data_IF_960850329514
#
_entry.id   IF_960850329514
#
_cell.length_a   1.000
_cell.length_b   1.000
_cell.length_c   1.000
_cell.angle_alpha   90.00
_cell.angle_beta   90.00
_cell.angle_gamma   90.00
#
_symmetry.space_group_name_H-M   'P 1'
#
loop_
_entity.id
_entity.type
_entity.pdbx_description
1 polymer ?
#
# COMPACT_ATOMS: atom_id res chain seq x y z
N UNK A 1 -23.61 37.55 -74.57
CA UNK A 1 -23.91 38.00 -73.24
C UNK A 1 -24.95 37.21 -73.07
N UNK A 2 -24.39 36.47 -72.00
CA UNK A 2 -25.61 35.97 -71.27
C UNK A 2 -25.81 35.81 -69.94
N UNK A 3 -27.03 36.13 -69.76
CA UNK A 3 -27.90 36.77 -67.97
C UNK A 3 -26.93 36.27 -66.81
N UNK A 4 -26.83 35.92 -65.95
CA UNK A 4 -26.22 35.55 -64.73
C UNK A 4 -27.42 36.42 -63.47
N UNK A 5 -28.10 35.72 -62.74
CA UNK A 5 -29.09 36.25 -62.14
C UNK A 5 -28.10 35.68 -60.55
N UNK A 6 -28.61 37.27 -59.97
CA UNK A 6 -28.39 37.24 -58.62
C UNK A 6 -29.48 37.34 -57.18
N UNK A 7 -29.36 36.58 -56.35
CA UNK A 7 -30.47 36.54 -55.87
C UNK A 7 -30.53 37.98 -54.53
N UNK A 8 -32.01 38.34 -53.85
CA UNK A 8 -31.80 39.80 -53.01
C UNK A 8 -31.28 39.32 -51.70
N UNK A 9 -31.44 40.65 -51.41
CA UNK A 9 -30.49 41.06 -49.60
C UNK A 9 -31.35 40.78 -48.84
N UNK A 10 -31.19 39.99 -48.15
CA UNK A 10 -31.69 39.91 -46.67
C UNK A 10 -31.35 41.07 -45.96
N UNK A 11 -31.96 42.28 -45.44
CA UNK A 11 -32.31 42.90 -44.59
C UNK A 11 -32.55 42.24 -42.90
N UNK A 12 -31.70 43.59 -42.17
CA UNK A 12 -31.56 43.08 -40.66
C UNK A 12 -32.70 43.92 -39.97
N UNK A 13 -33.92 42.81 -39.50
CA UNK A 13 -35.33 43.40 -38.76
C UNK A 13 -35.65 42.25 -38.03
N UNK A 14 -35.10 41.17 -37.82
CA UNK A 14 -35.54 39.79 -37.13
C UNK A 14 -35.28 39.42 -35.33
N UNK A 15 -36.16 40.05 -34.42
CA UNK A 15 -35.50 39.96 -32.98
C UNK A 15 -34.90 38.32 -32.28
N UNK A 16 -33.69 38.12 -32.18
CA UNK A 16 -33.09 36.70 -31.89
C UNK A 16 -34.08 36.10 -30.74
N UNK A 17 -34.20 35.08 -30.44
CA UNK A 17 -35.38 34.62 -29.23
C UNK A 17 -34.02 34.76 -28.25
N UNK A 18 -34.25 35.01 -27.03
CA UNK A 18 -33.36 35.11 -26.00
C UNK A 18 -33.32 33.73 -24.91
N UNK A 19 -32.32 33.03 -25.16
CA UNK A 19 -32.77 31.55 -25.01
C UNK A 19 -32.90 31.52 -22.98
N UNK A 20 -33.15 32.36 -22.33
CA UNK A 20 -33.48 32.30 -21.27
C UNK A 20 -34.47 32.83 -20.50
N UNK A 21 -35.71 31.91 -20.84
CA UNK A 21 -36.93 31.36 -20.25
C UNK A 21 -38.06 30.18 -20.46
N UNK A 22 -37.77 29.33 -19.22
CA UNK A 22 -38.28 28.52 -19.05
C UNK A 22 -38.11 27.68 -17.81
N UNK A 23 -39.06 28.77 -16.98
CA UNK A 23 -39.27 28.46 -15.28
C UNK A 23 -40.17 27.82 -15.02
N UNK A 24 -40.54 26.04 -14.72
CA UNK A 24 -41.77 25.47 -13.87
C UNK A 24 -41.77 24.62 -14.38
N UNK A 25 -41.88 23.54 -13.13
CA UNK A 25 -41.74 23.52 -11.81
C UNK A 25 -40.66 22.31 -10.88
N UNK A 26 -40.62 22.68 -9.53
CA UNK A 26 -40.38 22.00 -8.50
C UNK A 26 -40.36 20.41 -9.14
N UNK A 27 -39.63 19.27 -8.98
CA UNK A 27 -39.57 18.38 -7.80
C UNK A 27 -39.68 16.87 -8.13
N UNK A 28 -38.39 16.09 -7.68
CA UNK A 28 -38.36 14.49 -7.53
C UNK A 28 -37.82 13.89 -8.72
N UNK A 29 -36.91 13.62 -9.18
CA UNK A 29 -35.99 12.74 -10.17
C UNK A 29 -34.69 12.60 -10.54
N UNK A 30 -33.94 14.20 -10.45
CA UNK A 30 -32.77 14.09 -10.18
C UNK A 30 -31.88 12.91 -8.89
N UNK A 31 -31.37 11.46 -9.37
CA UNK A 31 -30.81 11.15 -8.19
C UNK A 31 -30.00 12.26 -7.29
N UNK A 32 -30.05 12.79 -5.96
CA UNK A 32 -28.73 13.03 -5.63
C UNK A 32 -27.31 12.74 -6.00
N UNK A 33 -26.51 13.82 -6.94
CA UNK A 33 -25.18 13.35 -7.56
C UNK A 33 -24.42 11.97 -6.59
N UNK A 34 -24.46 10.89 -6.82
CA UNK A 34 -24.54 9.99 -5.61
C UNK A 34 -22.93 10.64 -5.05
N UNK A 35 -22.80 11.06 -3.97
CA UNK A 35 -22.04 11.66 -3.44
C UNK A 35 -20.87 11.58 -3.72
N UNK A 36 -19.86 11.93 -4.89
CA UNK A 36 -18.72 12.13 -5.70
C UNK A 36 -17.94 11.57 -4.38
N UNK A 37 -17.39 9.98 -4.31
CA UNK A 37 -16.83 10.04 -2.68
C UNK A 37 -15.67 9.96 -3.29
N UNK A 38 -15.31 11.61 -2.54
CA UNK A 38 -14.25 12.00 -2.87
C UNK A 38 -13.25 10.88 -1.90
N UNK A 39 -12.48 9.86 -3.05
CA UNK A 39 -11.97 9.15 -2.25
C UNK A 39 -10.58 9.78 -1.52
N UNK A 40 -10.55 9.65 0.13
CA UNK A 40 -10.18 10.67 0.38
C UNK A 40 -8.99 10.67 0.61
N UNK A 41 -8.00 10.62 -0.18
CA UNK A 41 -6.55 9.99 -0.66
C UNK A 41 -6.01 10.40 0.50
N UNK A 42 -5.32 9.31 1.04
CA UNK A 42 -4.86 8.53 1.86
C UNK A 42 -3.31 9.99 2.13
N UNK A 43 -3.81 11.19 2.72
CA UNK A 43 -2.25 11.76 2.99
C UNK A 43 -1.37 11.20 3.26
N UNK A 44 -0.37 10.78 2.54
CA UNK A 44 0.78 10.04 2.94
C UNK A 44 2.04 10.89 3.67
N UNK A 45 1.60 11.24 4.82
CA UNK A 45 2.48 12.19 5.60
C UNK A 45 3.82 11.04 5.73
N UNK A 46 5.05 11.99 5.47
CA UNK A 46 6.38 11.03 5.82
C UNK A 46 6.18 10.46 7.28
N UNK A 47 5.49 11.22 8.26
CA UNK A 47 5.51 10.80 9.77
C UNK A 47 4.54 9.19 10.03
N UNK A 48 3.25 9.12 8.85
CA UNK A 48 2.60 7.98 8.88
C UNK A 48 3.45 6.79 8.04
N UNK A 49 4.16 7.09 7.00
CA UNK A 49 5.26 6.26 6.28
C UNK A 49 6.55 5.59 7.46
N UNK A 50 6.69 6.28 8.49
CA UNK A 50 7.42 5.77 9.03
C UNK A 50 6.87 5.12 10.54
N UNK A 51 5.76 5.58 11.26
CA UNK A 51 4.86 4.91 11.93
C UNK A 51 4.88 3.51 11.38
N UNK A 52 3.69 3.37 10.39
CA UNK A 52 3.72 1.88 9.56
C UNK A 52 5.14 1.55 9.96
N UNK A 53 6.18 1.56 9.25
CA UNK A 53 7.10 0.74 9.12
C UNK A 53 8.04 0.38 10.79
N UNK A 54 7.77 1.53 11.73
CA UNK A 54 8.02 1.16 12.65
C UNK A 54 7.23 -0.03 13.16
N UNK A 55 5.67 -0.13 13.31
CA UNK A 55 4.61 -1.27 13.11
C UNK A 55 5.20 -2.61 13.09
N UNK A 56 5.63 -2.18 11.30
CA UNK A 56 6.18 -3.32 10.80
C UNK A 56 7.45 -3.89 11.10
N UNK A 57 8.52 -3.48 11.81
CA UNK A 57 9.88 -3.92 12.38
C UNK A 57 9.16 -4.64 13.00
N UNK A 58 8.20 -4.17 14.21
CA UNK A 58 7.83 -4.64 14.95
C UNK A 58 7.18 -5.88 15.61
N UNK A 59 6.26 -6.10 13.98
CA UNK A 59 5.72 -7.33 13.55
C UNK A 59 6.54 -7.78 13.26
N UNK A 60 7.59 -7.72 12.39
CA UNK A 60 8.78 -8.86 12.05
C UNK A 60 9.55 -9.55 13.26
N UNK A 61 10.18 -8.31 14.01
CA UNK A 61 10.20 -9.24 15.50
C UNK A 61 9.76 -10.42 16.21
N UNK A 62 8.44 -9.71 16.10
CA UNK A 62 6.95 -10.31 16.73
C UNK A 62 7.10 -11.96 15.95
N UNK A 63 6.82 -11.90 14.64
CA UNK A 63 6.87 -13.14 13.87
C UNK A 63 7.85 -14.02 14.06
N UNK A 64 9.29 -13.26 13.85
CA UNK A 64 10.75 -14.44 14.18
C UNK A 64 10.62 -15.31 15.96
N UNK A 65 10.36 -14.14 16.89
CA UNK A 65 10.55 -14.26 18.05
C UNK A 65 9.40 -15.24 18.93
N UNK A 66 8.39 -14.98 18.25
CA UNK A 66 6.84 -16.27 18.00
C UNK A 66 7.26 -17.28 17.46
N UNK A 67 7.70 -17.57 16.17
CA UNK A 67 8.74 -18.85 15.57
C UNK A 67 9.37 -19.59 16.60
N UNK A 68 10.13 -18.27 17.49
CA UNK A 68 11.57 -18.89 18.24
C UNK A 68 11.06 -19.29 19.29
N UNK A 69 10.01 -18.97 20.23
CA UNK A 69 9.38 -19.33 21.60
C UNK A 69 8.72 -21.05 21.03
N UNK A 70 7.80 -21.18 19.88
CA UNK A 70 7.14 -22.14 19.48
C UNK A 70 8.05 -23.06 19.13
N UNK A 71 9.82 -22.56 18.37
CA UNK A 71 10.83 -24.06 18.51
C UNK A 71 11.58 -24.44 19.41
N UNK A 72 11.52 -23.97 20.59
CA UNK A 72 12.19 -23.79 22.26
C UNK A 72 11.30 -24.56 23.20
N UNK A 73 9.68 -24.73 22.83
CA UNK A 73 8.92 -25.65 23.22
C UNK A 73 8.54 -27.03 22.76
N UNK A 74 8.85 -26.84 21.12
CA UNK A 74 8.76 -28.09 20.93
C UNK A 74 9.76 -28.77 20.31
N UNK A 75 11.06 -28.11 20.29
CA UNK A 75 12.26 -28.31 19.70
C UNK A 75 13.31 -28.77 20.97
N UNK A 76 13.14 -27.86 22.13
CA UNK A 76 14.17 -28.42 23.03
C UNK A 76 13.29 -28.45 24.14
N UNK A 77 12.01 -29.00 24.06
CA UNK A 77 11.18 -29.58 25.01
C UNK A 77 11.24 -28.74 26.13
N UNK A 78 11.03 -27.34 25.94
CA UNK A 78 10.87 -26.05 26.95
C UNK A 78 9.50 -26.37 27.84
N UNK A 79 9.18 -25.25 28.70
CA UNK A 79 7.84 -25.59 29.51
C UNK A 79 6.01 -25.40 27.99
N UNK A 80 5.07 -25.94 28.47
CA UNK A 80 4.09 -25.67 27.42
C UNK A 80 4.05 -24.18 27.21
N UNK A 81 4.08 -23.84 28.57
CA UNK A 81 3.98 -21.45 28.00
C UNK A 81 4.94 -21.22 27.40
N UNK A 82 5.60 -21.83 26.89
CA UNK A 82 6.73 -20.70 25.87
C UNK A 82 5.75 -21.07 24.31
N UNK A 83 5.35 -22.27 23.87
CA UNK A 83 4.82 -22.70 23.12
C UNK A 83 3.03 -21.79 23.10
N UNK A 84 2.09 -21.53 24.01
CA UNK A 84 0.83 -20.63 24.05
C UNK A 84 1.63 -19.24 23.88
N UNK A 85 2.76 -18.28 24.58
CA UNK A 85 3.36 -17.60 24.51
C UNK A 85 3.79 -17.13 22.95
N UNK A 86 4.37 -17.98 22.23
CA UNK A 86 4.87 -17.71 20.78
C UNK A 86 2.93 -17.86 20.18
N UNK A 87 2.47 -18.53 20.21
CA UNK A 87 1.09 -18.83 19.34
C UNK A 87 0.39 -17.34 19.63
N UNK A 88 0.26 -16.81 20.88
CA UNK A 88 -0.27 -15.85 20.98
C UNK A 88 0.53 -14.36 20.02
N UNK A 89 1.90 -14.53 20.01
CA UNK A 89 2.37 -13.70 19.72
C UNK A 89 2.42 -13.90 18.07
N UNK A 90 2.11 -14.86 17.48
CA UNK A 90 2.09 -15.32 16.42
C UNK A 90 0.83 -14.66 15.47
N UNK A 91 0.03 -14.98 16.83
CA UNK A 91 -2.09 -14.44 15.94
C UNK A 91 -1.78 -13.07 16.25
N UNK A 92 -1.15 -12.57 17.06
CA UNK A 92 -0.93 -10.92 17.07
C UNK A 92 -0.60 -10.30 16.29
N UNK A 93 0.67 -11.01 15.78
CA UNK A 93 1.26 -10.64 14.67
C UNK A 93 0.70 -10.48 13.10
N UNK A 94 -0.47 -11.48 13.13
CA UNK A 94 -1.04 -11.96 11.73
C UNK A 94 -1.84 -10.72 11.80
N UNK A 95 -2.12 -9.83 12.79
CA UNK A 95 -3.31 -8.99 12.59
C UNK A 95 -2.40 -7.77 12.47
N UNK A 96 -0.92 -7.39 13.02
CA UNK A 96 -0.40 -5.64 12.64
C UNK A 96 -0.51 -5.72 11.27
N UNK A 97 -0.08 -6.24 10.68
CA UNK A 97 -0.06 -6.22 8.86
C UNK A 97 -1.31 -5.48 8.66
N UNK A 98 -2.20 -5.71 8.60
CA UNK A 98 -3.98 -5.69 7.97
C UNK A 98 -4.16 -4.04 8.50
N UNK A 99 -3.38 -3.30 9.63
CA UNK A 99 -3.36 -1.99 10.06
C UNK A 99 -2.79 -1.34 8.45
N UNK A 100 -2.32 -1.64 7.87
CA UNK A 100 -1.50 -0.82 6.69
C UNK A 100 -2.57 0.11 5.92
N UNK A 101 -2.15 1.38 5.96
CA UNK A 101 -2.86 2.39 4.63
C UNK A 101 -2.65 2.05 3.26
N UNK A 102 -3.44 2.07 2.16
CA UNK A 102 -3.50 2.03 1.35
C UNK A 102 -3.07 2.87 0.20
N UNK A 103 -2.17 2.52 -0.80
CA UNK A 103 -1.39 4.13 -1.70
C UNK A 103 0.28 4.29 -2.26
N UNK A 104 0.87 3.45 -1.29
CA UNK A 104 2.19 2.98 -2.41
C UNK A 104 1.95 2.05 -2.87
N UNK A 105 3.08 1.20 -3.43
CA UNK A 105 3.22 0.14 -4.50
C UNK A 105 3.38 -0.54 -3.05
N UNK A 106 2.22 -1.67 -3.02
CA UNK A 106 2.34 -2.02 -1.41
C UNK A 106 3.48 -2.82 -1.56
N UNK A 107 3.19 -4.32 -2.65
CA UNK A 107 4.45 -5.33 -2.95
C UNK A 107 5.70 -4.54 -3.09
N UNK A 108 6.22 -3.48 -3.56
CA UNK A 108 7.75 -3.03 -3.12
C UNK A 108 7.97 -2.94 -2.27
N UNK A 109 7.42 -1.96 -1.01
CA UNK A 109 7.67 -1.30 -0.31
C UNK A 109 7.68 -2.76 0.44
N UNK A 110 6.90 -3.95 0.79
CA UNK A 110 6.79 -5.21 1.24
C UNK A 110 8.06 -6.00 0.44
N UNK A 111 8.42 -6.25 -0.51
CA UNK A 111 9.22 -6.83 -0.60
C UNK A 111 10.87 -6.36 -0.64
N UNK A 112 11.19 -4.79 -0.36
CA UNK A 112 12.34 -4.38 0.53
C UNK A 112 12.58 -4.73 1.63
N UNK A 113 11.36 -4.66 2.19
CA UNK A 113 11.05 -5.17 3.92
C UNK A 113 11.59 -6.78 3.77
N UNK A 114 10.52 -7.46 3.50
CA UNK A 114 11.59 -8.87 2.85
C UNK A 114 13.34 -9.32 3.17
N UNK A 115 14.16 -7.91 2.37
CA UNK A 115 15.08 -8.54 2.25
C UNK A 115 15.73 -8.00 3.45
N UNK A 116 14.93 -6.91 4.27
CA UNK A 116 15.79 -6.72 5.63
C UNK A 116 15.44 -7.62 6.64
N UNK A 117 14.05 -8.18 6.52
CA UNK A 117 13.62 -9.28 7.55
C UNK A 117 14.48 -10.80 7.21
N UNK A 118 15.02 -10.98 6.00
CA UNK A 118 16.22 -11.70 6.51
C UNK A 118 17.08 -11.82 6.64
N UNK A 119 18.13 -10.51 7.30
CA UNK A 119 19.07 -9.97 7.84
C UNK A 119 18.70 -9.68 9.16
N UNK A 120 17.69 -9.39 9.62
CA UNK A 120 16.52 -9.43 10.94
C UNK A 120 17.08 -10.77 11.54
N UNK A 121 16.65 -11.86 10.71
CA UNK A 121 16.37 -13.04 11.25
C UNK A 121 17.75 -13.84 11.72
N UNK A 122 19.18 -13.45 10.84
CA UNK A 122 20.44 -13.92 11.12
C UNK A 122 20.45 -13.20 12.61
N UNK A 123 20.21 -11.73 12.65
CA UNK A 123 20.84 -10.83 13.63
C UNK A 123 20.07 -11.46 14.88
N UNK A 124 18.93 -12.16 14.88
CA UNK A 124 17.84 -12.61 16.17
C UNK A 124 18.97 -13.73 16.29
N UNK A 125 19.34 -14.67 15.58
CA UNK A 125 19.68 -15.92 15.62
C UNK A 125 21.30 -15.50 16.36
N UNK A 126 21.69 -14.51 16.06
CA UNK A 126 23.16 -14.30 16.45
C UNK A 126 22.93 -13.58 18.45
N UNK A 127 21.52 -13.02 18.39
CA UNK A 127 21.70 -11.94 19.71
C UNK A 127 20.43 -13.15 20.60
N UNK A 128 19.88 -14.15 20.35
CA UNK A 128 19.21 -14.59 21.50
C UNK A 128 19.89 -16.23 21.50
N UNK A 129 19.97 -16.56 20.67
CA UNK A 129 20.72 -17.86 20.49
C UNK A 129 22.14 -18.05 20.40
N UNK A 130 23.00 -16.53 20.28
CA UNK A 130 24.39 -16.93 20.40
C UNK A 130 25.70 -17.63 19.06
N UNK A 131 24.08 -17.72 18.00
CA UNK A 131 24.78 -18.57 16.91
C UNK A 131 25.94 -17.01 15.89
N UNK A 132 26.88 -17.15 16.13
CA UNK A 132 27.78 -16.14 15.12
C UNK A 132 27.11 -16.88 13.89
N UNK A 133 26.62 -15.32 12.88
CA UNK A 133 26.26 -15.45 11.58
C UNK A 133 27.42 -16.11 11.13
N UNK A 134 27.57 -17.75 9.88
CA UNK A 134 28.74 -17.70 9.15
C UNK A 134 28.78 -17.05 7.81
N UNK A 135 29.85 -17.15 7.05
CA UNK A 135 30.18 -16.89 5.54
C UNK A 135 29.45 -16.94 5.09
N UNK A 136 28.26 -18.32 5.22
CA UNK A 136 27.37 -18.38 4.18
C UNK A 136 26.30 -17.03 4.45
N UNK A 137 25.74 -17.06 5.37
CA UNK A 137 24.58 -16.29 6.24
C UNK A 137 24.91 -14.82 5.81
N UNK A 138 26.37 -14.57 5.88
CA UNK A 138 26.43 -13.13 5.10
C UNK A 138 26.25 -13.09 3.75
N UNK A 139 26.72 -14.56 2.63
CA UNK A 139 26.54 -14.16 1.44
C UNK A 139 24.88 -14.29 1.57
N UNK A 140 24.00 -14.90 1.74
CA UNK A 140 23.07 -15.50 1.74
C UNK A 140 22.28 -13.94 1.61
N UNK A 141 22.49 -13.29 3.05
CA UNK A 141 21.64 -11.83 3.18
C UNK A 141 22.35 -10.93 2.51
N UNK A 142 23.21 -10.73 1.79
CA UNK A 142 24.09 -10.04 0.87
C UNK A 142 23.25 -10.38 -1.03
N UNK A 143 23.12 -11.44 -1.18
CA UNK A 143 22.16 -11.99 -2.05
C UNK A 143 20.69 -11.47 -2.02
N UNK A 144 20.15 -12.04 -0.79
CA UNK A 144 18.50 -11.43 -0.62
C UNK A 144 18.77 -9.71 -0.54
N UNK A 145 19.77 -8.74 -0.24
CA UNK A 145 19.86 -7.25 -0.22
C UNK A 145 19.69 -7.03 -1.90
N UNK A 146 20.67 -7.68 -2.58
CA UNK A 146 20.83 -6.90 -3.96
C UNK A 146 19.85 -7.58 -4.54
N UNK A 147 19.32 -7.97 -4.09
CA UNK A 147 18.16 -9.02 -4.85
C UNK A 147 16.13 -7.73 -4.93
N UNK A 148 16.23 -6.90 -3.28
CA UNK A 148 15.70 -6.00 -3.40
C UNK A 148 15.96 -4.73 -3.67
N UNK A 149 17.36 -4.68 -3.86
CA UNK A 149 17.92 -3.33 -4.82
C UNK A 149 17.39 -3.44 -6.00
N UNK A 150 17.87 -4.68 -6.89
CA UNK A 150 16.95 -5.14 -8.37
C UNK A 150 15.82 -4.73 -8.05
N UNK A 151 14.84 -5.14 -7.42
CA UNK A 151 13.34 -5.05 -7.08
C UNK A 151 13.29 -3.79 -7.16
N UNK A 152 13.29 -2.56 -6.30
CA UNK A 152 13.54 -1.24 -5.99
C UNK A 152 14.33 -0.43 -7.12
N UNK A 153 15.29 -0.55 -7.97
CA UNK A 153 16.10 -0.06 -9.25
C UNK A 153 15.69 -0.24 -10.49
N UNK A 154 15.24 -1.23 -10.29
CA UNK A 154 14.80 -1.60 -11.81
C UNK A 154 13.34 -0.61 -12.31
N UNK A 155 14.21 0.10 -13.42
CA UNK A 155 13.63 1.00 -14.52
C UNK A 155 12.32 0.36 -14.86
N UNK A 156 11.08 0.86 -14.86
CA UNK A 156 9.82 1.04 -15.72
C UNK A 156 10.09 1.86 -16.56
N UNK A 157 10.36 1.52 -18.37
CA UNK A 157 10.09 1.97 -19.29
C UNK A 157 8.21 1.85 -19.49
#
# INVERSE_FOLDING_TARGET
QTLVMTPPSLNNDDPTPNPLSSEGPSDLSTPPLAPTVVASGIEWTIGKVFWTLGVFIFAGLAEIGGGWLVWQAVRNRRPWYYFVAGAIVLVAYGLIPTLQPEGASFARVYAVYGGIFIAMSYGWGWAVDGDRPDRGDWIGSAIALAGVAVAWFWPRG
#
